data_IF_514871117654
#
_entry.id   IF_514871117654
#
_cell.length_a   1.000
_cell.length_b   1.000
_cell.length_c   1.000
_cell.angle_alpha   90.00
_cell.angle_beta   90.00
_cell.angle_gamma   90.00
#
_symmetry.space_group_name_H-M   'P 1'
#
loop_
_entity.id
_entity.type
_entity.pdbx_description
1 polymer ?
#
# COMPACT_ATOMS: atom_id res chain seq x y z
N UNK A 1 4.25 -2.06 29.92
CA UNK A 1 2.84 -2.66 29.20
C UNK A 1 2.19 -1.37 29.07
N UNK A 2 1.87 -0.88 27.80
CA UNK A 2 0.74 -0.30 27.11
C UNK A 2 -0.20 -0.23 27.56
N UNK A 3 -1.18 0.81 27.68
CA UNK A 3 -2.96 0.58 28.51
C UNK A 3 -3.85 0.36 27.28
N UNK A 4 -2.99 1.00 26.11
CA UNK A 4 -3.63 1.16 24.87
C UNK A 4 -2.79 0.23 23.72
N UNK A 5 -3.56 -0.48 22.43
CA UNK A 5 -2.64 -1.52 21.93
C UNK A 5 -3.47 -1.27 20.44
N UNK A 6 -2.67 -0.87 19.28
CA UNK A 6 -3.46 -1.25 17.94
C UNK A 6 -4.00 -2.73 17.77
N UNK A 7 -5.00 -2.31 17.01
CA UNK A 7 -5.58 -3.68 16.67
C UNK A 7 -4.99 -4.13 15.44
N UNK A 8 -4.27 -4.83 14.87
CA UNK A 8 -3.61 -5.18 13.96
C UNK A 8 -4.80 -6.12 13.46
N UNK A 9 -5.48 -5.76 11.78
CA UNK A 9 -6.04 -6.71 11.12
C UNK A 9 -5.42 -7.06 9.88
N UNK A 10 -4.36 -6.14 9.49
CA UNK A 10 -3.85 -6.73 8.43
C UNK A 10 -2.26 -5.69 8.49
N UNK A 11 -1.42 -6.53 8.08
CA UNK A 11 -0.44 -5.88 8.20
C UNK A 11 0.64 -6.51 6.52
N UNK A 12 1.70 -5.85 6.76
CA UNK A 12 2.73 -6.33 5.66
C UNK A 12 4.36 -5.65 5.73
N UNK A 13 5.54 -6.63 5.72
CA UNK A 13 6.61 -6.27 5.25
C UNK A 13 6.91 -6.03 4.40
N UNK A 14 7.48 -5.13 4.07
CA UNK A 14 7.39 -4.91 2.12
C UNK A 14 9.23 -4.41 1.89
N UNK A 15 9.55 -5.97 0.84
CA UNK A 15 10.95 -6.29 0.25
C UNK A 15 12.03 -6.41 1.47
N UNK A 16 13.07 -6.48 1.08
CA UNK A 16 14.38 -6.89 1.82
C UNK A 16 15.34 -5.55 1.90
N UNK A 17 15.41 -5.27 2.86
CA UNK A 17 16.36 -3.67 3.09
C UNK A 17 15.70 -2.70 2.43
N UNK A 18 14.43 -2.42 1.52
CA UNK A 18 13.78 -1.67 1.40
C UNK A 18 14.22 -0.26 2.18
N UNK A 19 13.88 0.87 1.82
CA UNK A 19 14.02 2.37 2.31
C UNK A 19 12.42 2.61 1.79
N UNK A 20 11.83 3.57 2.80
CA UNK A 20 10.44 4.49 2.98
C UNK A 20 11.18 6.01 3.68
N UNK A 21 10.46 6.93 3.12
CA UNK A 21 10.06 8.11 3.95
C UNK A 21 8.51 8.96 4.10
N UNK A 22 8.37 9.18 4.44
CA UNK A 22 7.06 10.38 4.17
C UNK A 22 6.93 10.82 2.48
N UNK A 23 5.78 10.49 2.02
CA UNK A 23 5.41 11.06 0.66
C UNK A 23 5.44 9.20 0.07
N UNK A 24 6.12 8.58 0.58
CA UNK A 24 6.05 7.19 -0.32
C UNK A 24 5.03 6.42 0.13
N UNK A 25 3.70 6.77 0.60
CA UNK A 25 2.77 5.91 1.27
C UNK A 25 1.45 6.97 0.67
N UNK A 26 0.39 6.18 -0.17
CA UNK A 26 -0.88 6.77 -0.18
C UNK A 26 -1.76 5.87 -0.34
N UNK A 27 -2.87 6.69 0.00
CA UNK A 27 -4.41 6.07 0.21
C UNK A 27 -5.50 7.06 -0.50
N UNK A 28 -6.45 5.97 -1.24
CA UNK A 28 -7.21 6.62 -2.56
C UNK A 28 -7.56 5.60 -3.32
N UNK A 29 -8.58 5.61 -3.90
CA UNK A 29 -9.52 4.85 -5.52
C UNK A 29 -9.08 4.50 -6.21
N UNK A 30 -7.19 4.19 -6.65
CA UNK A 30 -6.29 4.25 -7.33
C UNK A 30 -7.27 3.83 -8.81
N UNK A 31 -7.74 2.96 -8.52
CA UNK A 31 -8.60 1.76 -9.57
C UNK A 31 -9.89 2.21 -10.04
N UNK A 32 -10.40 3.73 -9.30
CA UNK A 32 -11.46 3.83 -9.72
C UNK A 32 -12.65 3.07 -9.27
N UNK A 33 -12.94 2.03 -8.19
CA UNK A 33 -13.70 0.82 -8.50
C UNK A 33 -15.49 1.49 -8.42
N UNK A 34 -15.40 2.41 -7.79
CA UNK A 34 -16.75 2.79 -7.38
C UNK A 34 -17.77 2.45 -6.26
N UNK A 35 -16.95 1.63 -5.84
CA UNK A 35 -17.74 1.34 -4.26
C UNK A 35 -16.90 1.81 -2.92
N UNK A 36 -16.46 2.61 -3.17
CA UNK A 36 -15.81 3.75 -2.15
C UNK A 36 -14.89 3.03 -1.29
N UNK A 37 -13.80 1.94 -1.76
CA UNK A 37 -12.80 1.21 -1.17
C UNK A 37 -11.73 1.72 -1.41
N UNK A 38 -10.80 2.18 -0.45
CA UNK A 38 -9.51 2.87 -0.67
C UNK A 38 -8.60 1.92 -0.83
N UNK A 39 -7.26 2.24 -1.45
CA UNK A 39 -6.22 1.08 -1.87
C UNK A 39 -5.05 1.56 -1.43
N UNK A 40 -4.21 0.97 -0.38
CA UNK A 40 -3.03 1.67 0.17
C UNK A 40 -2.06 1.67 -1.49
N UNK A 41 -1.10 2.51 -1.69
CA UNK A 41 -0.37 2.54 -2.85
C UNK A 41 1.11 2.92 -1.94
N UNK A 42 2.04 2.36 -1.79
CA UNK A 42 3.20 2.32 -1.20
C UNK A 42 4.40 2.53 -2.79
N UNK A 43 5.25 3.20 -2.71
CA UNK A 43 7.00 3.54 -3.85
C UNK A 43 8.07 3.32 -2.47
N UNK A 44 8.80 2.65 -2.95
CA UNK A 44 10.13 2.61 -2.28
C UNK A 44 11.27 3.33 -3.25
N UNK A 45 12.79 3.65 -2.09
CA UNK A 45 13.44 4.11 -2.89
C UNK A 45 14.11 3.40 -3.73
N UNK A 46 14.21 2.53 -4.27
CA UNK A 46 14.37 0.90 -4.74
C UNK A 46 13.80 0.73 -5.93
N UNK A 47 12.48 1.73 -6.60
CA UNK A 47 11.58 1.57 -7.14
C UNK A 47 10.68 0.25 -7.30
N UNK A 48 10.56 0.24 -6.36
CA UNK A 48 9.28 -0.76 -5.85
C UNK A 48 8.23 -0.14 -5.56
N UNK A 49 6.75 0.03 -6.62
CA UNK A 49 5.65 0.17 -6.77
C UNK A 49 4.90 -0.89 -6.24
N UNK A 50 4.28 -0.84 -5.30
CA UNK A 50 2.54 -1.89 -4.69
C UNK A 50 1.91 -1.25 -4.64
N UNK A 51 0.48 -1.64 -4.80
CA UNK A 51 -1.30 -1.59 -4.42
C UNK A 51 -1.30 -2.98 -3.85
N UNK A 52 -2.25 -2.40 -2.82
CA UNK A 52 -3.13 -3.24 -1.66
C UNK A 52 -4.00 -2.85 -1.98
N UNK A 53 -5.29 -3.93 -1.65
CA UNK A 53 -6.36 -3.56 -1.60
C UNK A 53 -6.77 -4.71 0.06
N UNK A 54 -6.35 -4.20 1.00
CA UNK A 54 -6.35 -4.90 2.11
C UNK A 54 -8.11 -5.30 2.43
N UNK A 55 -8.80 -6.57 2.43
CA UNK A 55 -9.91 -6.97 3.35
C UNK A 55 -10.28 -7.48 4.11
N UNK A 56 -10.88 -6.94 5.47
CA UNK A 56 -11.27 -7.36 6.49
C UNK A 56 -11.78 -8.61 6.38
N UNK A 57 -12.72 -9.02 5.89
CA UNK A 57 -13.09 -10.36 5.43
C UNK A 57 -12.55 -11.26 5.01
N UNK A 58 -11.44 -11.18 4.58
CA UNK A 58 -9.86 -12.39 4.56
C UNK A 58 -8.86 -12.00 5.09
N UNK A 59 -9.04 -11.57 6.39
CA UNK A 59 -7.90 -10.70 7.39
C UNK A 59 -7.35 -12.09 8.57
N UNK A 60 -8.24 -13.50 8.42
CA UNK A 60 -7.88 -14.42 9.81
C UNK A 60 -7.01 -15.45 8.63
N UNK A 61 -7.00 -15.38 7.48
CA UNK A 61 -6.36 -16.62 6.66
C UNK A 61 -5.27 -16.52 5.67
N UNK A 62 -5.76 -14.71 5.04
CA UNK A 62 -4.85 -13.88 3.99
C UNK A 62 -4.05 -13.37 4.05
N UNK A 63 -2.52 -13.98 3.63
CA UNK A 63 -1.35 -13.27 4.34
C UNK A 63 -1.53 -11.72 3.04
N UNK A 64 -0.24 -11.60 2.85
CA UNK A 64 0.39 -9.59 2.57
C UNK A 64 0.09 -10.21 1.07
N UNK A 65 0.57 -11.82 0.11
CA UNK A 65 -0.26 -11.89 -0.81
C UNK A 65 -1.55 -11.59 -1.43
N UNK A 66 -2.15 -12.04 -0.56
CA UNK A 66 -3.82 -11.60 -1.10
C UNK A 66 -4.68 -10.35 -1.20
N UNK A 67 -4.03 -9.74 -0.59
CA UNK A 67 -4.42 -8.26 -0.50
C UNK A 67 -3.43 -7.28 -1.93
N UNK A 68 -2.00 -8.21 -2.02
CA UNK A 68 -1.53 -7.66 -3.41
C UNK A 68 -1.93 -7.44 -5.02
N UNK A 69 -2.58 -6.37 -5.56
CA UNK A 69 -2.75 -6.42 -6.58
C UNK A 69 -2.20 -5.79 -7.64
N UNK A 70 -1.06 -4.83 -7.42
CA UNK A 70 -0.08 -4.81 -8.45
C UNK A 70 1.38 -4.83 -7.99
N UNK A 71 2.15 -5.35 -8.19
CA UNK A 71 3.87 -4.96 -7.74
C UNK A 71 4.82 -4.80 -9.05
N UNK A 72 5.36 -3.59 -9.22
CA UNK A 72 6.32 -3.34 -9.92
C UNK A 72 7.64 -2.45 -9.92
N UNK A 73 8.55 -2.86 -10.48
CA UNK A 73 9.67 -2.24 -10.73
C UNK A 73 10.27 -1.24 -11.55
N UNK A 74 10.02 0.28 -10.92
CA UNK A 74 10.22 0.85 -11.91
C UNK A 74 11.96 1.10 -11.66
N UNK A 75 12.73 2.04 -12.68
CA UNK A 75 13.86 2.02 -13.06
C UNK A 75 14.59 2.96 -12.03
N UNK A 76 14.02 3.86 -11.55
CA UNK A 76 14.33 5.11 -10.49
C UNK A 76 13.25 4.66 -8.95
N UNK A 77 14.55 5.13 -8.06
CA UNK A 77 13.69 5.71 -6.53
C UNK A 77 12.44 6.42 -7.04
N UNK A 78 11.35 5.75 -5.72
CA UNK A 78 9.96 6.69 -5.93
C UNK A 78 10.08 7.31 -4.89
N UNK A 79 9.90 9.09 -5.23
CA UNK A 79 10.41 9.64 -3.79
C UNK A 79 8.56 10.55 -3.36
N UNK A 80 7.65 10.12 -4.00
CA UNK A 80 6.63 10.39 -3.43
C UNK A 80 5.37 9.64 -4.72
N UNK A 81 4.32 9.41 -3.44
CA UNK A 81 3.28 8.79 -4.76
C UNK A 81 1.55 9.67 -4.30
N UNK A 82 1.18 10.08 -4.95
CA UNK A 82 -0.57 10.89 -4.94
C UNK A 82 -1.25 10.27 -5.84
N UNK A 83 -2.46 10.21 -5.43
CA UNK A 83 -3.69 9.89 -6.07
C UNK A 83 -4.51 11.02 -6.52
N UNK A 84 -4.89 10.94 -7.67
CA UNK A 84 -5.80 12.35 -7.98
C UNK A 84 -5.77 12.32 -9.67
N UNK A 85 -7.01 14.00 -10.07
CA UNK A 85 -7.50 13.81 -11.52
C UNK A 85 -6.46 14.92 -12.01
N UNK A 86 -4.98 14.01 -12.43
CA UNK A 86 -3.95 14.28 -13.03
C UNK A 86 -4.12 14.74 -14.86
N UNK A 87 -5.12 14.19 -15.36
CA UNK A 87 -5.19 13.82 -16.82
C UNK A 87 -6.62 15.03 -16.54
N UNK A 88 -6.56 15.84 -17.83
CA UNK A 88 -7.50 16.89 -18.30
C UNK A 88 -8.34 16.29 -19.21
#
# INVERSE_FOLDING_TARGET
>A
MSLFKARDWWSAALGEGEEFDQGCLCVGDVDNSGTGQDKVVVGSYMGMLRIFSPNVNKASEGGPADALLLEVQLKNAIIQVEVGKFVS
#
